data_IF_065023939723
#
_entry.id   IF_065023939723
#
_cell.length_a   1.000
_cell.length_b   1.000
_cell.length_c   1.000
_cell.angle_alpha   90.00
_cell.angle_beta   90.00
_cell.angle_gamma   90.00
#
_symmetry.space_group_name_H-M   'P 1'
#
loop_
_entity.id
_entity.type
_entity.pdbx_description
1 polymer ?
#
# COMPACT_ATOMS: atom_id res chain seq x y z
N UNK A 1 12.01 0.41 20.72
CA UNK A 1 12.20 2.10 20.49
C UNK A 1 10.68 2.80 20.49
N UNK A 2 9.52 2.50 19.62
CA UNK A 2 8.84 2.97 19.29
C UNK A 2 7.85 2.54 20.63
N UNK A 3 7.58 1.23 21.14
CA UNK A 3 7.02 1.49 22.38
C UNK A 3 7.36 2.91 23.31
N UNK A 4 8.40 2.89 24.06
CA UNK A 4 9.19 4.14 24.74
C UNK A 4 9.20 5.61 24.44
N UNK A 5 9.19 5.34 22.84
CA UNK A 5 9.04 6.55 22.20
C UNK A 5 7.77 7.17 22.20
N UNK A 6 6.33 6.04 22.37
CA UNK A 6 5.18 6.66 22.42
C UNK A 6 4.92 7.23 23.84
N UNK A 7 5.57 6.29 25.16
CA UNK A 7 5.74 6.53 26.20
C UNK A 7 6.37 7.94 26.75
N UNK A 8 6.90 8.52 25.50
CA UNK A 8 7.38 10.40 26.08
C UNK A 8 8.78 10.13 25.48
N UNK A 9 9.86 8.78 25.69
CA UNK A 9 11.08 9.34 25.09
C UNK A 9 11.36 10.43 24.17
N UNK A 10 12.33 11.25 24.33
CA UNK A 10 12.34 12.40 23.38
C UNK A 10 13.29 11.99 21.95
N UNK A 11 14.31 11.31 22.56
CA UNK A 11 15.20 10.65 21.75
C UNK A 11 15.27 9.37 21.56
N UNK A 12 15.67 8.66 20.60
CA UNK A 12 16.23 7.10 20.12
C UNK A 12 17.41 6.37 19.81
N UNK A 13 18.46 6.70 20.43
CA UNK A 13 19.60 6.33 19.84
C UNK A 13 19.35 4.60 19.09
N UNK A 14 19.31 5.12 17.76
CA UNK A 14 19.34 3.35 17.33
C UNK A 14 20.54 2.13 16.76
N UNK A 15 20.16 1.15 16.43
CA UNK A 15 21.00 0.15 17.05
C UNK A 15 21.04 -0.28 15.62
N UNK A 16 22.08 -0.75 14.86
CA UNK A 16 22.48 -1.34 14.01
C UNK A 16 22.20 -2.57 13.75
N UNK A 17 21.80 -3.59 12.33
CA UNK A 17 22.02 -4.72 12.07
C UNK A 17 23.05 -5.75 12.96
N UNK A 18 24.33 -5.30 12.96
CA UNK A 18 25.82 -5.92 13.60
C UNK A 18 26.07 -5.61 14.92
N UNK A 19 24.98 -5.14 15.66
CA UNK A 19 25.14 -4.93 17.20
C UNK A 19 25.21 -6.02 17.54
N UNK A 20 26.82 -5.99 18.62
CA UNK A 20 26.86 -7.22 19.43
C UNK A 20 27.50 -8.54 18.61
N UNK A 21 27.47 -7.83 17.12
CA UNK A 21 28.55 -8.95 15.95
C UNK A 21 29.86 -8.22 15.01
N UNK A 22 29.91 -7.06 15.03
CA UNK A 22 30.44 -6.24 14.66
C UNK A 22 30.82 -4.92 14.14
N UNK A 23 31.35 -4.02 13.99
CA UNK A 23 31.26 -2.78 13.25
C UNK A 23 30.23 -2.69 11.57
N UNK A 24 29.17 -1.74 11.60
CA UNK A 24 28.75 -1.87 10.86
C UNK A 24 29.17 -0.97 9.44
N UNK A 25 28.59 -1.48 8.51
CA UNK A 25 28.81 -0.70 6.97
C UNK A 25 27.87 0.10 6.81
N UNK A 26 27.93 0.66 5.57
CA UNK A 26 27.38 1.55 5.05
C UNK A 26 25.68 1.51 4.96
N UNK A 27 25.68 -0.06 4.77
CA UNK A 27 24.34 -0.53 4.21
C UNK A 27 23.56 -0.60 6.04
N UNK A 28 23.97 -0.74 6.84
CA UNK A 28 23.74 -1.12 8.17
C UNK A 28 23.56 -0.34 8.71
N UNK A 29 23.95 0.86 8.55
CA UNK A 29 23.84 2.59 8.86
C UNK A 29 22.72 3.01 8.48
N UNK A 30 22.23 2.75 6.98
CA UNK A 30 21.14 3.35 6.65
C UNK A 30 20.02 2.76 7.29
N UNK A 31 20.11 0.77 7.05
CA UNK A 31 18.94 0.22 7.51
C UNK A 31 18.67 0.75 9.20
N UNK A 32 19.61 0.73 10.41
CA UNK A 32 19.51 1.26 11.09
C UNK A 32 18.67 2.72 11.56
N UNK A 33 19.18 3.72 10.43
CA UNK A 33 18.46 4.92 10.45
C UNK A 33 17.08 4.67 10.15
N UNK A 34 16.88 4.52 8.95
CA UNK A 34 15.26 4.15 8.63
C UNK A 34 14.46 3.25 9.37
N UNK A 35 15.12 2.37 10.13
CA UNK A 35 14.59 1.65 11.12
C UNK A 35 14.08 2.78 12.17
N UNK A 36 14.70 3.17 12.42
CA UNK A 36 14.46 3.92 14.06
C UNK A 36 13.63 5.20 13.33
N UNK A 37 13.82 6.06 12.07
CA UNK A 37 13.01 6.91 11.76
C UNK A 37 11.55 6.25 11.38
N UNK A 38 11.15 4.68 11.23
CA UNK A 38 9.70 4.31 11.06
C UNK A 38 9.25 3.94 12.73
N UNK A 39 10.37 4.05 13.30
CA UNK A 39 9.92 3.77 15.02
C UNK A 39 9.53 4.93 15.56
N UNK A 40 10.20 6.27 15.29
CA UNK A 40 9.80 7.51 15.85
C UNK A 40 8.49 7.96 15.27
N UNK A 41 8.51 8.08 13.75
CA UNK A 41 7.16 8.25 13.22
C UNK A 41 6.07 7.60 13.73
N UNK A 42 6.15 6.31 14.53
CA UNK A 42 4.95 5.10 14.44
C UNK A 42 4.66 5.64 16.09
N UNK A 43 5.31 6.37 17.07
CA UNK A 43 5.74 6.69 18.55
C UNK A 43 4.76 8.10 17.98
N UNK A 44 5.23 9.09 17.22
CA UNK A 44 4.21 10.17 16.79
C UNK A 44 2.75 10.13 16.38
N UNK A 45 2.74 9.06 15.39
CA UNK A 45 1.38 8.56 15.43
C UNK A 45 0.37 8.16 16.90
N UNK A 46 1.26 7.06 17.19
CA UNK A 46 0.48 6.91 18.64
C UNK A 46 0.65 7.46 19.56
N UNK A 47 0.76 8.95 19.84
CA UNK A 47 0.73 10.30 20.26
C UNK A 47 -0.10 11.10 19.84
N UNK A 48 0.06 11.15 18.89
CA UNK A 48 -1.12 12.05 18.50
C UNK A 48 -0.29 13.09 17.56
N UNK A 49 0.68 13.13 17.39
CA UNK A 49 1.49 14.41 16.60
C UNK A 49 0.99 14.93 16.35
N UNK A 50 0.50 16.77 16.07
CA UNK A 50 0.15 16.99 14.70
C UNK A 50 1.17 16.70 13.51
N UNK A 51 0.42 16.55 12.56
CA UNK A 51 1.09 16.41 11.03
C UNK A 51 1.40 14.70 11.03
N UNK A 52 1.62 13.91 11.98
CA UNK A 52 2.43 12.61 12.01
C UNK A 52 0.88 12.26 10.57
N UNK A 53 -0.02 12.09 11.45
CA UNK A 53 -0.72 10.94 9.98
C UNK A 53 -0.88 12.03 8.52
N UNK A 54 -0.38 12.97 8.60
CA UNK A 54 -0.67 13.75 7.39
C UNK A 54 -0.11 13.37 6.23
N UNK A 55 1.68 12.57 6.41
CA UNK A 55 1.94 11.79 5.89
C UNK A 55 1.88 10.24 5.38
N UNK A 56 1.34 9.56 6.46
CA UNK A 56 0.48 8.08 6.13
C UNK A 56 -1.10 8.56 5.33
N UNK A 57 -1.75 9.57 5.15
CA UNK A 57 -2.84 9.59 4.69
C UNK A 57 -2.45 9.87 3.08
N UNK A 58 -1.40 10.54 3.00
CA UNK A 58 -0.85 10.95 1.94
C UNK A 58 -0.15 10.00 0.63
N UNK A 59 0.82 9.21 1.46
CA UNK A 59 1.21 7.73 1.06
C UNK A 59 -0.10 6.47 0.39
N UNK A 60 -0.98 6.50 1.33
CA UNK A 60 -2.10 5.60 1.19
C UNK A 60 -3.28 6.17 0.27
N UNK A 61 -3.20 7.20 -0.04
CA UNK A 61 -3.64 7.88 -0.68
C UNK A 61 -3.12 7.49 -2.44
N UNK A 62 -1.98 8.06 -2.28
CA UNK A 62 -1.17 8.36 -3.78
C UNK A 62 -0.66 6.60 -3.73
N UNK A 63 -0.84 5.56 -2.87
CA UNK A 63 -1.19 3.76 -3.21
C UNK A 63 -2.22 3.56 -4.08
N UNK A 64 -3.55 4.11 -2.91
CA UNK A 64 -5.24 3.66 -3.93
C UNK A 64 -5.30 4.11 -4.66
N UNK A 65 -4.70 5.45 -5.79
CA UNK A 65 -5.07 6.45 -6.75
C UNK A 65 -3.92 5.79 -7.95
N UNK A 66 -3.43 4.56 -7.71
CA UNK A 66 -1.84 3.91 -8.01
C UNK A 66 -0.73 5.32 -8.89
N UNK A 67 -0.91 6.36 -7.94
CA UNK A 67 0.21 7.37 -8.03
C UNK A 67 1.66 6.21 -7.80
N UNK A 68 1.95 5.99 -8.60
CA UNK A 68 3.60 4.80 -7.60
C UNK A 68 4.88 5.82 -7.51
N UNK A 69 5.33 6.86 -7.97
CA UNK A 69 5.94 8.03 -7.76
C UNK A 69 5.93 8.60 -6.92
N UNK A 70 4.43 9.17 -6.51
CA UNK A 70 4.43 9.92 -5.66
C UNK A 70 4.53 8.96 -4.42
N UNK A 71 4.09 7.63 -4.34
CA UNK A 71 4.29 6.55 -3.36
C UNK A 71 5.52 6.17 -3.12
N UNK A 72 6.39 6.34 -3.64
CA UNK A 72 7.73 5.66 -3.54
C UNK A 72 8.59 7.00 -3.15
N UNK A 73 7.82 8.13 -3.32
CA UNK A 73 8.45 9.54 -3.04
C UNK A 73 8.40 10.08 -1.58
N UNK A 74 6.70 9.45 -1.42
CA UNK A 74 6.44 9.25 0.18
C UNK A 74 7.71 8.37 1.50
N UNK A 75 7.82 7.71 1.22
CA UNK A 75 8.30 6.51 1.18
C UNK A 75 9.60 6.83 2.32
N UNK A 76 9.96 6.18 3.53
CA UNK A 76 11.29 6.49 4.02
C UNK A 76 12.22 6.31 3.31
N UNK A 77 12.63 5.37 1.89
CA UNK A 77 13.61 4.65 1.61
C UNK A 77 12.76 4.50 0.50
N UNK A 78 12.94 5.91 -0.48
CA UNK A 78 12.09 5.42 -1.98
C UNK A 78 12.81 4.95 -3.10
N UNK A 79 13.68 4.70 -2.77
CA UNK A 79 15.12 4.22 -3.57
C UNK A 79 14.70 2.25 -3.39
N UNK A 80 14.44 2.26 -2.38
CA UNK A 80 14.15 0.78 -2.05
C UNK A 80 12.85 0.46 -1.96
N UNK A 81 11.96 1.20 -2.12
CA UNK A 81 10.79 1.07 -2.64
C UNK A 81 10.33 1.30 -4.33
N UNK A 82 11.19 1.86 -4.68
CA UNK A 82 10.97 1.76 -6.31
C UNK A 82 11.75 0.51 -6.88
N UNK A 83 12.51 -0.13 -6.13
CA UNK A 83 13.62 -1.06 -6.69
C UNK A 83 12.62 -2.59 -6.42
N UNK A 84 12.01 -2.33 -5.29
CA UNK A 84 11.34 -3.70 -5.36
C UNK A 84 10.17 -3.87 -5.86
N UNK A 85 9.72 -2.64 -6.47
CA UNK A 85 8.29 -2.82 -7.69
C UNK A 85 9.43 -3.11 -8.72
N UNK A 86 10.04 -2.60 -9.40
CA UNK A 86 11.20 -2.52 -10.73
C UNK A 86 11.56 -3.80 -10.85
N UNK A 87 12.18 -4.79 -9.90
CA UNK A 87 12.54 -6.35 -9.58
C UNK A 87 11.44 -7.33 -10.58
N UNK A 88 10.52 -6.63 -10.64
CA UNK A 88 9.21 -7.44 -11.37
C UNK A 88 8.38 -6.52 -12.10
N UNK A 89 8.50 -5.38 -12.11
CA UNK A 89 7.79 -4.34 -13.18
C UNK A 89 8.54 -2.88 -13.61
N UNK A 90 9.70 -3.71 -14.34
CA UNK A 90 10.58 -2.06 -14.69
C UNK A 90 10.41 -1.24 -15.48
N UNK A 91 8.97 -1.35 -16.31
CA UNK A 91 8.94 -0.82 -17.54
C UNK A 91 7.92 0.39 -16.79
N UNK A 92 8.01 2.05 -17.39
CA UNK A 92 7.93 2.86 -16.86
C UNK A 92 6.32 3.05 -16.88
N UNK A 93 5.60 2.49 -18.08
CA UNK A 93 4.25 2.05 -18.05
C UNK A 93 4.18 1.47 -16.65
N UNK A 94 4.45 0.38 -16.06
CA UNK A 94 3.77 0.10 -14.83
C UNK A 94 4.24 0.99 -14.21
N UNK A 95 4.56 1.98 -13.77
CA UNK A 95 4.29 3.13 -12.71
C UNK A 95 2.89 3.64 -13.25
N UNK A 96 2.10 3.58 -13.86
CA UNK A 96 0.60 4.32 -14.26
C UNK A 96 -0.18 3.23 -14.22
N UNK A 97 0.35 1.76 -13.82
CA UNK A 97 -0.27 1.18 -13.90
C UNK A 97 -1.34 0.55 -12.92
N UNK A 98 -2.51 -0.11 -13.12
CA UNK A 98 -3.79 -0.11 -11.69
C UNK A 98 -3.33 -1.58 -11.01
N UNK A 99 -2.12 -2.06 -10.95
CA UNK A 99 -2.06 -3.39 -10.35
C UNK A 99 -0.64 -3.39 -10.14
N UNK A 100 0.03 -4.26 -8.86
CA UNK A 100 1.67 -4.58 -8.96
C UNK A 100 1.13 -6.36 -9.64
N UNK A 101 2.81 -6.64 -9.04
CA UNK A 101 3.00 -8.21 -9.61
C UNK A 101 1.98 -8.97 -8.63
N UNK A 102 1.77 -8.59 -7.22
CA UNK A 102 1.11 -9.35 -5.99
C UNK A 102 0.08 -10.00 -6.74
N UNK A 103 -0.87 -9.24 -7.26
CA UNK A 103 -2.45 -9.41 -7.82
C UNK A 103 -2.77 -9.70 -9.19
N UNK A 104 -1.75 -8.78 -9.87
CA UNK A 104 -1.98 -8.38 -11.44
C UNK A 104 -3.15 -8.00 -11.96
N UNK A 105 -3.22 -7.92 -12.74
CA UNK A 105 -4.25 -6.63 -13.54
C UNK A 105 -5.93 -6.65 -13.47
N UNK A 106 -6.21 -8.48 -13.32
CA UNK A 106 -7.89 -8.87 -12.59
C UNK A 106 -8.16 -8.89 -11.38
N UNK A 107 -7.48 -8.77 -10.01
CA UNK A 107 -7.51 -9.37 -9.22
C UNK A 107 -7.17 -8.01 -7.41
N UNK A 108 -6.28 -7.36 -8.38
CA UNK A 108 -6.19 -6.13 -7.91
C UNK A 108 -7.47 -5.62 -6.86
N UNK A 109 -7.73 -5.77 -5.48
CA UNK A 109 -8.70 -5.33 -4.39
C UNK A 109 -8.72 -3.55 -5.11
N UNK A 110 -7.88 -3.08 -4.86
CA UNK A 110 -8.07 -1.67 -5.22
C UNK A 110 -8.53 -1.02 -6.47
N UNK A 111 -8.38 -1.79 -7.49
CA UNK A 111 -8.78 -1.55 -8.56
C UNK A 111 -10.47 -1.90 -8.69
N UNK A 112 -10.70 -3.15 -8.16
CA UNK A 112 -12.00 -3.34 -8.10
C UNK A 112 -12.71 -2.64 -7.19
N UNK A 113 -12.15 -1.98 -6.01
CA UNK A 113 -13.50 -1.10 -5.40
C UNK A 113 -13.26 0.30 -6.10
N UNK A 114 -12.21 0.82 -7.19
CA UNK A 114 -12.58 2.03 -7.82
C UNK A 114 -13.39 1.88 -9.10
N UNK A 115 -13.38 0.73 -9.59
CA UNK A 115 -14.66 0.12 -10.38
C UNK A 115 -15.61 0.21 -9.86
N UNK A 116 -15.87 -0.31 -9.27
CA UNK A 116 -17.18 -0.71 -8.23
C UNK A 116 -18.06 1.01 -7.86
N UNK A 117 -17.10 1.79 -7.42
CA UNK A 117 -17.37 3.10 -7.28
C UNK A 117 -17.77 4.07 -8.08
N UNK A 118 -16.71 3.51 -9.28
CA UNK A 118 -17.23 3.95 -10.68
C UNK A 118 -18.58 3.76 -11.20
N UNK A 119 -18.75 2.55 -11.04
CA UNK A 119 -20.52 2.16 -11.68
C UNK A 119 -21.44 2.40 -10.71
N UNK A 120 -21.15 2.67 -9.78
CA UNK A 120 -22.24 3.20 -8.53
C UNK A 120 -22.40 4.96 -8.63
N UNK A 121 -21.19 5.55 -9.26
CA UNK A 121 -21.40 7.10 -9.85
C UNK A 121 -22.76 6.87 -11.12
N UNK A 122 -21.87 5.81 -11.80
CA UNK A 122 -22.73 5.91 -13.56
C UNK A 122 -24.02 5.78 -13.33
N UNK A 123 -24.45 4.60 -12.22
CA UNK A 123 -25.64 4.44 -12.26
C UNK A 123 -27.00 5.81 -11.48
N UNK A 124 -26.16 6.06 -10.61
CA UNK A 124 -26.89 7.01 -9.33
C UNK A 124 -26.74 6.54 -8.38
N UNK A 125 -25.95 5.13 -7.89
CA UNK A 125 -26.69 4.69 -6.54
C UNK A 125 -25.11 4.54 -5.96
N UNK A 126 -25.75 4.37 -4.17
CA UNK A 126 -24.84 3.92 -3.08
C UNK A 126 -24.32 3.37 -3.60
N UNK A 127 -22.77 3.47 -2.60
CA UNK A 127 -21.88 1.46 -2.79
C UNK A 127 -22.77 0.60 -2.35
N UNK A 128 -23.93 0.43 -1.69
CA UNK A 128 -24.16 -0.52 -0.95
C UNK A 128 -25.77 -1.02 -2.24
N UNK A 129 -26.34 -0.32 -2.61
CA UNK A 129 -27.04 -0.18 -3.79
C UNK A 129 -26.39 -0.76 -5.11
N UNK A 130 -25.16 -0.53 -5.25
CA UNK A 130 -24.44 -0.53 -6.38
C UNK A 130 -24.15 -2.38 -6.29
N UNK A 131 -23.65 -2.56 -5.12
CA UNK A 131 -23.03 -3.94 -4.79
C UNK A 131 -24.25 -4.78 -4.87
N UNK A 132 -25.37 -4.41 -4.53
CA UNK A 132 -26.41 -5.48 -4.70
C UNK A 132 -27.00 -5.58 -6.34
N UNK A 133 -26.78 -4.54 -7.15
CA UNK A 133 -27.38 -4.50 -7.90
C UNK A 133 -26.26 -5.16 -8.90
N UNK A 134 -24.87 -4.94 -8.96
CA UNK A 134 -23.89 -5.61 -9.65
C UNK A 134 -23.73 -7.67 -9.08
N UNK A 135 -24.05 -7.61 -7.67
CA UNK A 135 -24.46 -8.92 -7.96
C UNK A 135 -25.58 -9.73 -8.58
N UNK A 136 -26.65 -9.14 -8.79
CA UNK A 136 -27.75 -9.51 -9.55
C UNK A 136 -27.63 -9.87 -10.45
N UNK A 137 -26.62 -8.38 -10.94
CA UNK A 137 -25.93 -9.08 -12.67
C UNK A 137 -25.45 -9.93 -12.63
N UNK A 138 -24.29 -10.29 -11.76
CA UNK A 138 -23.32 -11.63 -11.45
C UNK A 138 -24.12 -12.84 -11.78
N UNK A 139 -25.02 -12.81 -11.14
CA UNK A 139 -25.97 -14.15 -10.32
C UNK A 139 -26.60 -14.64 -11.77
N UNK A 140 -27.54 -13.37 -12.96
CA UNK A 140 -27.71 -13.85 -14.24
C UNK A 140 -26.74 -14.04 -14.98
N UNK A 141 -25.71 -13.09 -15.20
CA UNK A 141 -24.53 -14.01 -16.28
C UNK A 141 -24.04 -15.16 -15.79
N UNK A 142 -24.04 -15.37 -14.47
CA UNK A 142 -23.60 -17.20 -14.53
C UNK A 142 -24.68 -18.37 -14.56
N UNK A 143 -26.08 -17.47 -14.49
CA UNK A 143 -27.10 -18.71 -14.87
C UNK A 143 -26.98 -19.24 -16.32
N UNK A 144 -26.78 -17.70 -16.99
CA UNK A 144 -26.88 -17.47 -18.53
C UNK A 144 -25.34 -18.72 -19.24
N UNK A 145 -24.73 -18.55 -18.55
CA UNK A 145 -23.19 -19.60 -19.03
C UNK A 145 -23.27 -20.69 -18.62
N UNK A 146 -24.56 -21.00 -18.17
CA UNK A 146 -24.25 -22.80 -17.68
C UNK A 146 -24.56 -23.26 -16.18
N UNK A 147 -24.74 -21.89 -15.55
CA UNK A 147 -24.53 -22.44 -13.64
C UNK A 147 -23.57 -23.25 -13.68
N UNK A 148 -22.33 -23.13 -14.41
CA UNK A 148 -21.21 -23.68 -13.76
C UNK A 148 -19.43 -23.19 -13.38
N UNK A 149 -19.12 -23.73 -12.29
CA UNK A 149 -17.95 -22.73 -11.31
C UNK A 149 -16.82 -23.10 -12.28
N UNK A 150 -16.73 -24.38 -13.06
CA UNK A 150 -15.74 -24.94 -13.42
C UNK A 150 -15.63 -24.84 -15.20
N UNK A 151 -15.29 -23.84 -15.77
CA UNK A 151 -14.95 -23.97 -17.47
C UNK A 151 -14.07 -24.92 -17.95
N UNK A 152 -13.97 -25.61 -19.19
CA UNK A 152 -12.92 -26.33 -19.80
C UNK A 152 -12.57 -25.16 -19.95
N UNK A 153 -11.43 -24.57 -20.16
CA UNK A 153 -10.58 -23.16 -20.98
C UNK A 153 -9.93 -23.72 -22.31
#
# INVERSE_FOLDING_TARGET
AAMIGWYGTAMLCYVTPKEHLGLPDKDDVKEGIITYKLAAHAADLAKGHPGAQIRDNALSKARFEFRWDDQFNLGLDPEKAKLFHDETLPKESAKVAHFCSMCGPHFCSMKITQDVREYAAKEGLNEADALAKGMEIKAVEFVKQGAEVYRKV
#
